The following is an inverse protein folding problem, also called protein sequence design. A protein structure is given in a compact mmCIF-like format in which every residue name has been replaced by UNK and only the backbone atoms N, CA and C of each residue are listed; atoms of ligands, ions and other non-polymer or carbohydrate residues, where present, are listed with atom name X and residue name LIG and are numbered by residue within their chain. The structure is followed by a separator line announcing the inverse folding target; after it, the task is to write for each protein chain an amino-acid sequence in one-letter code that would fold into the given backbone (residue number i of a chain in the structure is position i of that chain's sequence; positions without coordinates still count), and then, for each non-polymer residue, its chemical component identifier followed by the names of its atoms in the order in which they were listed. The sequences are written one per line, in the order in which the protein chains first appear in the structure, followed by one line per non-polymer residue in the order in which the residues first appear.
data_IF_998488719388
#
_entry.id   IF_998488719388
#
_cell.length_a   1.000
_cell.length_b   1.000
_cell.length_c   1.000
_cell.angle_alpha   90.00
_cell.angle_beta   90.00
_cell.angle_gamma   90.00
#
_symmetry.space_group_name_H-M   'P 1'
#
loop_
_entity.id
_entity.type
_entity.pdbx_description
1 polymer ?
#
# COMPACT_ATOMS: atom_id res chain seq x y z
N UNK A 1 -45.69 -21.91 45.26
CA UNK A 1 -45.30 -22.11 44.08
C UNK A 1 -45.08 -21.24 42.43
N UNK A 2 -46.12 -19.92 42.92
CA UNK A 2 -45.26 -18.47 42.38
C UNK A 2 -44.30 -17.74 42.90
N UNK A 3 -43.69 -17.69 44.31
CA UNK A 3 -42.56 -17.28 44.34
C UNK A 3 -41.11 -18.19 44.25
N UNK A 4 -41.42 -19.06 44.41
CA UNK A 4 -40.29 -20.55 43.72
C UNK A 4 -40.13 -20.28 42.03
N UNK A 5 -41.32 -19.84 41.00
CA UNK A 5 -40.85 -19.51 39.79
C UNK A 5 -40.62 -18.01 39.44
N UNK A 6 -40.49 -16.67 40.40
CA UNK A 6 -40.01 -15.86 40.26
C UNK A 6 -38.56 -15.64 40.83
N UNK A 7 -37.96 -16.27 41.88
CA UNK A 7 -36.76 -16.75 41.66
C UNK A 7 -36.54 -17.38 40.62
N UNK A 8 -36.46 -18.98 40.28
CA UNK A 8 -36.14 -19.07 39.33
C UNK A 8 -35.77 -18.68 38.32
N UNK A 9 -36.95 -17.90 37.69
CA UNK A 9 -37.39 -16.77 36.29
C UNK A 9 -35.84 -15.66 36.28
N UNK A 10 -35.51 -15.00 37.84
CA UNK A 10 -35.17 -13.95 38.23
C UNK A 10 -33.30 -15.02 37.80
N UNK A 11 -33.37 -15.88 38.92
CA UNK A 11 -31.48 -16.50 38.61
C UNK A 11 -31.26 -17.03 37.19
N UNK A 12 -32.15 -16.93 36.15
CA UNK A 12 -31.88 -17.33 35.01
C UNK A 12 -31.44 -16.24 34.10
N UNK A 13 -32.58 -15.18 34.43
CA UNK A 13 -32.31 -13.74 33.96
C UNK A 13 -30.88 -13.06 34.31
N UNK A 14 -30.78 -13.43 35.46
CA UNK A 14 -28.83 -12.95 35.53
C UNK A 14 -27.57 -13.55 34.91
N UNK A 15 -28.24 -15.02 34.92
CA UNK A 15 -27.08 -15.60 34.08
C UNK A 15 -26.63 -15.49 32.38
N UNK A 16 -28.15 -15.33 31.93
CA UNK A 16 -28.23 -14.66 30.74
C UNK A 16 -27.87 -13.38 30.41
N UNK A 17 -27.97 -12.66 31.28
CA UNK A 17 -26.94 -11.30 31.53
C UNK A 17 -25.14 -11.23 31.54
N UNK A 18 -25.52 -12.14 32.50
CA UNK A 18 -23.87 -12.52 32.92
C UNK A 18 -22.92 -12.94 31.66
N UNK A 19 -24.02 -14.20 30.83
CA UNK A 19 -23.11 -15.00 29.79
C UNK A 19 -23.44 -13.72 28.78
N UNK A 20 -24.23 -12.92 28.29
CA UNK A 20 -23.93 -11.72 27.22
C UNK A 20 -23.29 -10.63 27.65
N UNK A 21 -22.97 -10.21 28.08
CA UNK A 21 -21.95 -9.39 29.46
C UNK A 21 -20.42 -10.30 28.79
N UNK A 22 -20.42 -10.99 28.94
CA UNK A 22 -18.39 -11.98 28.68
C UNK A 22 -18.53 -12.01 27.26
N UNK A 23 -19.76 -12.18 26.12
CA UNK A 23 -19.57 -12.23 25.13
C UNK A 23 -19.23 -10.61 24.39
N UNK A 24 -20.24 -9.80 24.71
CA UNK A 24 -20.41 -8.61 24.55
C UNK A 24 -18.13 -7.93 24.92
N UNK A 25 -17.91 -8.24 25.87
CA UNK A 25 -16.66 -7.78 26.41
C UNK A 25 -15.80 -8.61 25.37
N UNK A 26 -15.93 -10.02 24.81
CA UNK A 26 -15.01 -11.27 24.07
C UNK A 26 -15.51 -9.95 22.66
N UNK A 27 -16.12 -9.55 21.93
CA UNK A 27 -16.10 -9.15 20.95
C UNK A 27 -15.33 -7.68 20.89
N UNK A 28 -15.64 -6.71 21.90
CA UNK A 28 -14.75 -5.68 22.43
C UNK A 28 -13.28 -5.66 22.48
N UNK A 29 -13.09 -6.68 22.91
CA UNK A 29 -11.79 -7.20 22.92
C UNK A 29 -11.14 -7.65 21.05
N UNK A 30 -11.86 -8.28 20.67
CA UNK A 30 -11.44 -8.73 19.45
C UNK A 30 -11.43 -7.16 18.26
N UNK A 31 -12.77 -6.27 18.59
CA UNK A 31 -12.94 -5.10 18.34
C UNK A 31 -11.18 -4.53 18.14
N UNK A 32 -10.95 -4.19 19.65
CA UNK A 32 -10.07 -3.66 19.88
C UNK A 32 -8.74 -3.82 19.50
N UNK A 33 -8.14 -5.55 19.23
CA UNK A 33 -6.93 -5.58 18.72
C UNK A 33 -7.43 -5.63 17.33
N UNK A 34 -8.36 -5.35 16.39
CA UNK A 34 -8.21 -5.18 14.92
C UNK A 34 -7.85 -3.43 14.76
N UNK A 35 -7.98 -2.34 15.71
CA UNK A 35 -8.07 -1.52 15.55
C UNK A 35 -6.95 -0.88 15.87
N UNK A 36 -6.37 -1.85 17.30
CA UNK A 36 -4.77 -1.55 16.97
C UNK A 36 -4.01 -2.10 15.81
N UNK A 37 -3.92 -2.90 15.11
CA UNK A 37 -3.64 -3.78 13.88
C UNK A 37 -4.17 -2.62 12.84
N UNK A 38 -5.13 -2.21 12.74
CA UNK A 38 -5.87 -1.04 11.36
C UNK A 38 -5.62 0.00 12.08
N UNK A 39 -4.99 0.58 13.20
CA UNK A 39 -4.57 2.13 13.57
C UNK A 39 -4.83 2.54 12.15
N UNK A 40 -5.75 3.68 11.87
CA UNK A 40 -5.65 4.77 10.68
C UNK A 40 -4.29 5.44 11.22
N UNK A 41 -3.21 5.23 10.53
CA UNK A 41 -2.35 6.60 10.33
C UNK A 41 -2.91 7.98 10.18
N UNK A 42 -3.60 8.77 10.70
CA UNK A 42 -4.12 9.75 10.71
C UNK A 42 -4.91 10.32 9.46
N UNK A 43 -6.06 10.34 9.34
CA UNK A 43 -6.75 10.77 8.27
C UNK A 43 -6.53 11.90 7.55
N UNK A 44 -4.94 12.63 8.18
CA UNK A 44 -4.65 13.52 7.57
C UNK A 44 -3.04 13.44 6.68
N UNK A 45 -2.89 12.40 5.54
CA UNK A 45 -1.89 12.07 4.73
C UNK A 45 -2.52 13.10 3.60
N UNK A 46 -2.51 14.56 3.68
CA UNK A 46 -2.22 15.24 2.19
C UNK A 46 -1.04 14.59 1.82
N UNK A 47 -0.84 14.54 0.64
CA UNK A 47 -0.26 13.81 -0.50
C UNK A 47 0.98 14.53 -0.74
N UNK A 48 1.74 15.37 0.33
CA UNK A 48 2.17 16.55 0.29
C UNK A 48 4.16 16.44 -0.29
N UNK A 49 4.31 15.26 -0.74
CA UNK A 49 5.20 14.48 -1.24
C UNK A 49 5.58 15.01 -2.73
N UNK A 50 6.57 14.75 -2.99
CA UNK A 50 6.59 15.51 -4.84
C UNK A 50 5.43 14.23 -5.57
N UNK A 51 5.32 15.45 -6.16
CA UNK A 51 4.15 15.03 -7.05
C UNK A 51 4.63 14.29 -8.35
N UNK A 52 3.35 13.73 -9.38
CA UNK A 52 3.78 13.52 -10.36
C UNK A 52 3.56 14.39 -11.37
N UNK A 53 4.90 14.22 -11.94
CA UNK A 53 5.50 15.67 -13.11
C UNK A 53 6.43 16.14 -12.11
N UNK A 54 6.82 15.79 -10.88
CA UNK A 54 7.78 16.79 -10.31
C UNK A 54 8.97 15.84 -10.12
N UNK A 55 10.33 16.38 -10.36
CA UNK A 55 11.96 15.86 -9.99
C UNK A 55 11.68 14.81 -8.83
N UNK A 56 12.21 13.99 -8.69
CA UNK A 56 12.56 13.56 -7.77
C UNK A 56 13.23 13.66 -6.76
N UNK A 57 13.47 13.51 -5.48
CA UNK A 57 14.87 13.80 -4.59
C UNK A 57 15.90 13.03 -4.85
N UNK A 58 17.29 13.18 -4.62
CA UNK A 58 18.08 13.06 -5.44
C UNK A 58 18.42 12.53 -3.61
N UNK A 59 19.35 11.12 -3.98
CA UNK A 59 19.88 10.46 -3.18
C UNK A 59 20.78 9.94 -3.36
N UNK A 60 22.32 9.80 -2.66
CA UNK A 60 23.44 9.25 -3.00
C UNK A 60 23.48 7.82 -2.00
N UNK A 61 23.11 6.51 -1.78
CA UNK A 61 22.94 5.68 -0.98
C UNK A 61 23.50 4.94 -0.80
N UNK A 62 24.05 3.97 0.35
CA UNK A 62 24.62 2.78 -0.12
C UNK A 62 23.92 0.78 0.30
N UNK A 63 23.44 0.27 -0.52
CA UNK A 63 22.70 -0.76 -0.30
C UNK A 63 22.90 -1.55 0.62
N UNK A 64 21.76 -2.50 1.17
CA UNK A 64 22.45 -3.93 2.11
C UNK A 64 23.18 -4.64 1.84
N UNK A 65 23.35 -4.75 0.80
CA UNK A 65 25.03 -5.36 -0.27
C UNK A 65 26.20 -4.10 0.15
N UNK A 66 26.64 -3.31 0.15
CA UNK A 66 27.64 -2.47 -0.29
C UNK A 66 27.69 -2.19 -0.88
N UNK A 67 26.37 -1.73 -2.08
CA UNK A 67 26.64 -1.48 -3.02
C UNK A 67 26.33 0.08 -3.25
N UNK A 68 26.75 1.16 -3.58
CA UNK A 68 26.40 2.49 -4.44
C UNK A 68 25.13 2.87 -5.95
N UNK A 69 24.26 3.34 -4.87
CA UNK A 69 22.91 3.53 -5.55
C UNK A 69 22.34 5.21 -5.64
N UNK A 70 22.20 5.50 -6.86
CA UNK A 70 21.31 6.51 -6.85
C UNK A 70 19.92 6.69 -6.73
N UNK A 71 18.94 7.78 -6.08
CA UNK A 71 17.57 7.62 -6.61
C UNK A 71 17.24 8.98 -6.93
N UNK A 72 16.21 9.18 -8.03
CA UNK A 72 16.47 10.37 -8.74
C UNK A 72 17.58 11.04 -9.41
N UNK A 73 17.60 12.23 -10.02
CA UNK A 73 18.73 12.50 -11.09
C UNK A 73 18.14 11.60 -12.41
N UNK A 74 18.82 11.98 -13.31
CA UNK A 74 19.51 11.07 -14.85
C UNK A 74 19.85 9.50 -14.36
N UNK A 75 19.04 8.85 -14.76
CA UNK A 75 19.23 7.36 -15.03
C UNK A 75 19.95 6.86 -15.48
N UNK A 76 21.55 6.57 -15.07
CA UNK A 76 22.70 6.30 -15.81
C UNK A 76 22.65 4.75 -16.65
N UNK A 77 21.74 3.95 -16.60
CA UNK A 77 20.85 3.00 -17.33
C UNK A 77 20.00 3.14 -18.30
N UNK A 78 19.46 4.58 -18.33
CA UNK A 78 18.31 4.95 -19.28
C UNK A 78 17.25 3.98 -18.98
N UNK A 79 16.69 3.59 -18.48
CA UNK A 79 15.57 3.11 -17.57
C UNK A 79 14.26 3.31 -16.73
N UNK A 80 13.51 3.42 -17.03
CA UNK A 80 12.55 3.60 -15.34
C UNK A 80 13.27 2.86 -14.27
N UNK A 81 12.87 3.91 -13.04
CA UNK A 81 13.05 3.14 -11.77
C UNK A 81 11.95 2.95 -11.49
N UNK A 82 11.60 2.06 -10.79
CA UNK A 82 9.85 1.95 -9.61
C UNK A 82 10.85 1.65 -8.17
N UNK A 83 10.78 2.41 -7.66
CA UNK A 83 11.10 2.89 -5.98
C UNK A 83 9.85 1.79 -5.40
N UNK A 84 9.93 0.54 -4.22
CA UNK A 84 9.04 -0.20 -4.10
C UNK A 84 8.74 -0.15 -2.14
N UNK A 85 8.18 1.10 -1.79
CA UNK A 85 8.46 1.14 -0.30
C UNK A 85 7.65 0.15 0.55
N UNK A 86 8.41 -0.44 1.43
CA UNK A 86 8.24 -1.68 2.06
C UNK A 86 8.49 -1.55 3.67
N UNK A 87 7.80 -2.41 4.43
CA UNK A 87 8.27 -2.74 5.98
C UNK A 87 8.33 -4.24 5.98
N UNK A 88 9.50 -4.67 6.90
CA UNK A 88 9.75 -6.39 7.35
C UNK A 88 9.13 -6.88 8.15
N UNK A 89 8.15 -5.72 8.63
CA UNK A 89 6.78 -6.26 9.42
C UNK A 89 5.41 -6.57 8.80
N UNK A 90 5.47 -5.98 7.50
CA UNK A 90 3.98 -5.62 6.40
C UNK A 90 3.56 -7.13 5.96
N UNK A 91 2.98 -7.76 6.04
CA UNK A 91 2.33 -8.68 5.42
C UNK A 91 1.99 -9.10 4.04
N UNK A 92 1.33 -8.00 4.06
CA UNK A 92 0.86 -7.46 2.14
C UNK A 92 2.38 -7.08 1.39
N UNK A 93 3.51 -6.78 2.03
CA UNK A 93 4.93 -6.51 1.14
C UNK A 93 5.18 -7.74 1.23
N UNK A 94 5.07 -9.13 1.96
CA UNK A 94 5.67 -10.58 1.45
C UNK A 94 5.51 -11.02 0.57
N UNK A 95 4.24 -10.61 0.61
CA UNK A 95 2.82 -11.40 -0.74
C UNK A 95 2.85 -10.64 -2.24
N UNK A 96 3.69 -9.14 -1.99
CA UNK A 96 3.70 -8.43 -3.19
C UNK A 96 4.86 -9.13 -4.03
N UNK A 97 6.56 -8.94 -2.87
CA UNK A 97 7.51 -9.10 -3.63
C UNK A 97 7.72 -9.87 -4.87
N UNK A 98 7.34 -10.90 -4.99
CA UNK A 98 7.47 -11.89 -6.40
C UNK A 98 7.02 -11.49 -7.29
N UNK A 99 5.59 -10.68 -7.22
CA UNK A 99 4.66 -10.30 -7.90
C UNK A 99 5.15 -8.63 -8.34
N UNK A 100 5.65 -8.03 -7.81
CA UNK A 100 6.53 -6.71 -8.11
C UNK A 100 7.92 -7.33 -9.04
N UNK A 101 8.67 -8.22 -8.42
CA UNK A 101 9.76 -8.79 -9.61
C UNK A 101 9.65 -9.02 -10.63
N UNK A 102 7.97 -9.87 -11.36
CA UNK A 102 7.46 -10.47 -12.07
C UNK A 102 7.08 -9.14 -12.84
N UNK A 103 6.24 -8.07 -12.78
CA UNK A 103 5.37 -7.35 -13.22
C UNK A 103 7.30 -6.15 -13.85
N UNK A 104 8.00 -6.09 -13.12
CA UNK A 104 8.76 -5.24 -13.56
C UNK A 104 9.82 -5.39 -14.69
N UNK A 105 10.01 -6.94 -14.48
CA UNK A 105 10.26 -7.58 -15.07
C UNK A 105 9.97 -7.82 -16.66
N UNK A 106 8.43 -7.42 -17.10
CA UNK A 106 7.55 -7.71 -17.81
C UNK A 106 7.51 -6.63 -18.57
N UNK A 107 7.62 -5.02 -17.81
CA UNK A 107 7.80 -3.79 -17.90
C UNK A 107 8.86 -3.57 -18.42
N UNK A 108 10.06 -4.17 -18.32
CA UNK A 108 11.26 -3.40 -18.36
C UNK A 108 12.00 -2.22 -17.57
N UNK A 109 11.37 -2.89 -16.01
CA UNK A 109 12.01 -1.47 -15.56
C UNK A 109 12.59 -1.86 -14.12
N UNK A 110 13.26 -0.82 -13.77
CA UNK A 110 14.36 -1.28 -12.36
C UNK A 110 13.81 -1.15 -11.11
N UNK A 111 14.11 -2.19 -10.46
CA UNK A 111 13.28 -2.12 -9.27
C UNK A 111 14.25 -2.22 -7.86
N UNK A 112 13.85 -0.77 -6.97
CA UNK A 112 14.91 -0.50 -5.60
C UNK A 112 13.64 -0.96 -4.75
N UNK A 113 14.21 -1.75 -3.49
CA UNK A 113 12.86 -2.06 -2.68
C UNK A 113 13.61 -0.55 -1.08
N UNK A 114 12.84 0.00 -0.97
CA UNK A 114 13.17 1.31 -0.05
C UNK A 114 12.46 0.41 1.52
N UNK A 115 13.17 0.12 2.79
CA UNK A 115 12.60 0.22 3.88
C UNK A 115 12.74 1.14 5.14
N UNK A 116 12.21 0.92 6.09
CA UNK A 116 12.49 1.81 7.53
C UNK A 116 12.72 0.58 8.59
N UNK A 117 13.30 1.38 10.21
CA UNK A 117 13.24 0.54 10.95
C UNK A 117 14.63 0.79 11.30
N UNK A 118 15.05 -0.44 12.38
CA UNK A 118 16.43 -1.31 13.03
C UNK A 118 17.02 -2.42 12.28
N UNK A 119 17.96 -2.61 11.52
CA UNK A 119 19.05 -3.41 10.94
C UNK A 119 18.61 -4.85 11.44
N UNK A 120 18.68 -4.66 12.33
CA UNK A 120 18.18 -6.12 13.08
C UNK A 120 16.60 -6.57 12.28
N UNK A 121 15.69 -6.09 12.24
CA UNK A 121 14.07 -6.54 11.86
C UNK A 121 14.52 -6.72 10.14
N UNK A 122 15.29 -6.33 9.71
CA UNK A 122 15.44 -6.69 8.05
C UNK A 122 16.35 -8.09 7.53
N UNK A 123 16.94 -8.37 8.64
CA UNK A 123 17.79 -9.74 8.70
C UNK A 123 17.19 -11.05 8.70
N UNK A 124 16.06 -11.11 9.08
CA UNK A 124 14.89 -11.97 8.87
C UNK A 124 14.71 -12.13 7.38
N UNK A 125 13.74 -10.84 7.33
CA UNK A 125 13.22 -10.18 6.00
C UNK A 125 14.32 -10.84 4.45
N UNK A 126 15.66 -9.95 5.00
CA UNK A 126 16.51 -10.51 3.67
C UNK A 126 16.79 -11.81 3.83
N UNK A 127 16.83 -13.07 4.85
CA UNK A 127 16.87 -14.11 4.80
C UNK A 127 15.78 -14.89 4.19
N UNK A 128 14.49 -14.73 4.08
CA UNK A 128 13.29 -15.35 3.78
C UNK A 128 13.59 -15.15 2.27
N UNK A 129 13.43 -13.65 1.72
CA UNK A 129 13.34 -13.56 0.14
C UNK A 129 14.81 -13.14 -0.83
N UNK A 130 14.93 -14.04 -1.13
CA UNK A 130 15.88 -13.84 -2.66
C UNK A 130 16.11 -12.44 -2.98
N UNK A 131 16.73 -11.62 -2.87
CA UNK A 131 16.41 -10.27 -3.38
C UNK A 131 17.69 -10.22 -4.15
N UNK A 132 17.74 -11.48 -5.32
CA UNK A 132 18.89 -11.48 -6.18
C UNK A 132 18.75 -9.93 -7.38
N UNK A 133 19.33 -9.56 -7.26
CA UNK A 133 19.45 -8.33 -8.51
C UNK A 133 18.18 -6.77 -8.67
N UNK A 134 17.99 -7.23 -6.79
CA UNK A 134 16.55 -5.99 -6.33
C UNK A 134 17.85 -5.15 -5.15
N UNK A 135 18.10 -4.28 -5.43
CA UNK A 135 18.82 -3.24 -4.21
C UNK A 135 17.82 -3.45 -2.78
N UNK A 136 18.37 -3.45 -2.13
CA UNK A 136 17.36 -3.16 -0.61
C UNK A 136 17.98 -2.38 -0.12
N UNK A 137 17.47 -1.49 0.62
CA UNK A 137 17.75 0.22 0.90
C UNK A 137 17.17 0.12 2.88
N UNK A 138 17.75 0.42 3.12
CA UNK A 138 17.23 0.87 4.67
C UNK A 138 17.31 2.26 4.90
N UNK A 139 16.51 3.11 4.74
CA UNK A 139 15.92 4.51 4.80
C UNK A 139 15.30 5.52 5.28
N UNK A 140 15.16 5.58 6.13
CA UNK A 140 13.91 6.39 7.32
C UNK A 140 14.18 7.75 6.33
N UNK A 141 14.74 8.83 5.76
CA UNK A 141 15.09 9.35 5.38
C UNK A 141 14.31 10.28 4.31
N UNK A 142 14.51 8.74 3.38
CA UNK A 142 13.93 8.89 1.97
C UNK A 142 12.54 8.68 1.64
N UNK A 143 12.05 7.96 3.32
CA UNK A 143 10.37 7.71 3.13
C UNK A 143 9.66 8.88 3.34
N UNK A 144 10.31 9.68 4.38
CA UNK A 144 9.85 10.98 4.93
C UNK A 144 9.94 12.07 3.66
N UNK A 145 11.52 12.29 2.89
CA UNK A 145 11.41 12.88 1.55
C UNK A 145 10.43 12.55 0.87
N UNK A 146 9.70 11.24 0.34
CA UNK A 146 8.45 11.34 -0.82
C UNK A 146 7.52 11.07 -0.07
N UNK A 147 7.16 11.30 1.86
CA UNK A 147 6.16 11.37 2.47
C UNK A 147 5.64 10.56 2.46
N UNK A 148 6.05 9.27 2.46
CA UNK A 148 5.05 7.96 2.11
C UNK A 148 5.04 7.41 3.57
N UNK A 149 3.32 7.28 3.49
CA UNK A 149 3.09 6.82 5.25
C UNK A 149 2.22 5.96 5.15
N UNK A 150 2.12 5.07 4.17
CA UNK A 150 1.66 3.72 4.65
C UNK A 150 2.75 2.94 3.30
N UNK A 151 2.66 1.25 3.74
CA UNK A 151 3.12 0.29 2.68
C UNK A 151 2.41 -0.84 2.35
N UNK A 152 2.53 -1.28 1.32
CA UNK A 152 3.23 -1.00 0.62
C UNK A 152 2.87 0.31 -0.81
N UNK A 153 3.87 1.14 -0.73
CA UNK A 153 3.28 1.98 -1.67
C UNK A 153 4.61 2.29 -3.10
N UNK A 154 4.25 2.59 -3.91
CA UNK A 154 5.30 2.36 -5.61
C UNK A 154 4.98 3.95 -5.72
N UNK A 155 6.54 4.57 -6.32
CA UNK A 155 6.95 5.73 -6.86
C UNK A 155 8.02 5.24 -8.25
N UNK A 156 7.12 5.60 -9.32
CA UNK A 156 7.65 5.21 -10.57
C UNK A 156 8.30 6.01 -11.35
N UNK A 157 9.69 6.44 -11.51
CA UNK A 157 10.65 7.76 -11.93
C UNK A 157 11.22 7.19 -13.04
N UNK A 158 10.97 8.14 -14.54
CA UNK A 158 11.57 7.93 -15.24
C UNK A 158 13.04 7.89 -15.27
N UNK A 159 13.84 7.52 -16.87
CA UNK A 159 15.01 7.84 -17.07
C UNK A 159 15.52 9.64 -16.84
N UNK A 160 14.53 10.78 -16.91
CA UNK A 160 15.03 11.69 -16.52
C UNK A 160 15.07 12.34 -14.98
N UNK A 161 14.78 11.48 -14.04
CA UNK A 161 14.30 11.87 -12.30
C UNK A 161 13.16 12.70 -12.29
N UNK A 162 11.93 12.41 -13.26
CA UNK A 162 10.77 12.71 -12.86
C UNK A 162 10.17 11.82 -12.83
N UNK A 163 8.86 12.36 -11.75
CA UNK A 163 7.83 11.00 -11.02
C UNK A 163 7.01 11.29 -12.10
N UNK A 164 6.20 9.76 -12.34
CA UNK A 164 5.43 9.36 -13.31
C UNK A 164 4.04 8.74 -13.11
N UNK A 165 4.29 8.36 -12.16
CA UNK A 165 3.17 7.72 -11.43
C UNK A 165 3.55 6.97 -9.78
N UNK A 166 2.66 7.64 -8.76
CA UNK A 166 3.05 6.96 -7.47
C UNK A 166 1.22 6.73 -6.54
N UNK A 167 1.45 5.38 -5.98
CA UNK A 167 0.81 5.26 -5.16
C UNK A 167 0.75 3.77 -3.96
N UNK A 168 -0.50 3.49 -3.47
CA UNK A 168 -0.53 2.37 -2.66
C UNK A 168 -0.76 0.71 -3.94
N UNK A 169 -0.04 0.28 -3.47
CA UNK A 169 0.64 -0.74 -4.47
C UNK A 169 0.49 -2.47 -3.37
N UNK A 170 -1.18 -2.52 -3.28
CA UNK A 170 -1.78 -4.18 -2.44
C UNK A 170 -1.84 -5.05 -3.25
N UNK A 171 -1.79 -5.01 -4.16
CA UNK A 171 -2.73 -6.17 -5.67
C UNK A 171 -1.03 -6.33 -6.62
N UNK A 172 -1.46 -7.10 -7.76
CA UNK A 172 -0.99 -7.12 -9.06
C UNK A 172 -1.53 -6.31 -9.91
N UNK A 173 -2.56 -5.93 -9.65
CA UNK A 173 -3.52 -4.74 -10.55
C UNK A 173 -3.13 -4.14 -9.96
N UNK A 174 -3.04 -3.16 -8.89
CA UNK A 174 -2.27 -1.72 -8.47
C UNK A 174 -1.26 -1.41 -8.86
N UNK A 175 -0.27 -2.41 -9.36
CA UNK A 175 1.45 -2.18 -9.72
C UNK A 175 1.10 -2.27 -11.41
N UNK A 176 0.29 -3.19 -11.84
CA UNK A 176 0.20 -2.65 -13.52
C UNK A 176 -0.70 -1.46 -13.83
N UNK A 177 -1.53 -1.37 -12.57
CA UNK A 177 -2.48 0.14 -12.83
C UNK A 177 -1.50 1.58 -12.67
N UNK A 178 -0.23 1.09 -11.83
CA UNK A 178 0.70 2.13 -11.77
C UNK A 178 1.63 2.40 -13.18
N UNK A 179 2.22 1.07 -13.64
CA UNK A 179 2.95 0.99 -14.58
C UNK A 179 1.50 1.94 -15.68
N UNK A 180 0.79 1.47 -15.94
CA UNK A 180 -0.46 1.95 -17.21
C UNK A 180 -0.84 3.68 -17.03
N UNK A 181 -0.97 4.07 -15.34
CA UNK A 181 -1.21 5.72 -15.00
C UNK A 181 0.13 6.25 -15.50
N UNK A 182 1.23 5.92 -15.66
CA UNK A 182 2.77 6.49 -16.19
C UNK A 182 2.35 6.58 -17.82
N UNK A 183 1.86 5.74 -18.36
CA UNK A 183 1.84 5.99 -20.16
C UNK A 183 0.72 6.77 -19.95
N UNK A 184 -0.12 6.82 -19.43
CA UNK A 184 -1.39 7.98 -20.07
C UNK A 184 -1.20 9.37 -19.44
N UNK A 185 -0.36 9.53 -18.30
CA UNK A 185 0.25 10.92 -17.46
C UNK A 185 -0.99 11.10 -16.63
N UNK A 186 -1.29 10.24 -16.11
CA UNK A 186 -2.59 11.11 -15.18
C UNK A 186 -1.63 10.84 -13.19
N UNK A 187 -1.80 11.74 -12.51
CA UNK A 187 -1.18 12.13 -11.66
C UNK A 187 -1.05 11.29 -10.37
N UNK A 188 -2.15 10.26 -10.40
CA UNK A 188 -1.82 9.38 -9.53
C UNK A 188 -2.57 8.17 -10.07
N UNK A 189 -2.03 6.82 -9.12
CA UNK A 189 -3.07 5.50 -9.16
C UNK A 189 -4.35 5.69 -8.93
N UNK A 190 -4.77 6.69 -8.18
CA UNK A 190 -6.20 6.61 -7.49
C UNK A 190 -6.82 7.53 -8.24
N UNK A 191 -6.43 8.77 -8.58
CA UNK A 191 -6.82 9.02 -10.01
C UNK A 191 -7.19 8.69 -11.25
N UNK A 192 -6.17 7.86 -11.47
CA UNK A 192 -6.37 6.86 -12.36
C UNK A 192 -7.76 5.82 -12.31
N UNK A 193 -7.55 5.53 -11.57
CA UNK A 193 -8.60 4.09 -11.14
C UNK A 193 -10.00 4.82 -11.05
N UNK A 194 -10.13 6.22 -10.51
CA UNK A 194 -11.40 7.35 -10.29
C UNK A 194 -11.99 7.29 -11.74
N UNK A 195 -11.23 8.09 -12.90
CA UNK A 195 -10.90 8.10 -14.25
C UNK A 195 -11.67 7.06 -14.95
N UNK A 196 -11.33 5.68 -14.57
CA UNK A 196 -11.75 4.35 -15.52
C UNK A 196 -12.79 4.08 -14.65
N UNK A 197 -13.36 4.15 -13.03
CA UNK A 197 -14.75 3.77 -12.96
C UNK A 197 -15.48 4.94 -13.43
N UNK A 198 -15.26 6.09 -13.27
CA UNK A 198 -16.12 7.36 -14.15
C UNK A 198 -16.29 7.03 -15.49
N UNK A 199 -15.04 6.88 -16.51
CA UNK A 199 -15.73 6.75 -17.92
C UNK A 199 -16.38 5.57 -18.46
N UNK A 200 -16.00 4.48 -17.32
CA UNK A 200 -16.97 3.29 -17.26
C UNK A 200 -18.70 3.28 -17.05
N UNK A 201 -19.07 4.32 -16.74
CA UNK A 201 -20.48 4.79 -15.70
C UNK A 201 -20.59 5.62 -16.86
N UNK A 202 -19.76 6.57 -17.97
CA UNK A 202 -20.85 6.61 -19.18
C UNK A 202 -20.85 6.55 -20.34
N UNK A 203 -20.40 5.30 -20.37
CA UNK A 203 -20.91 4.58 -21.78
C UNK A 203 -21.93 3.43 -21.29
N UNK A 204 -22.44 3.78 -20.21
CA UNK A 204 -24.07 2.78 -20.24
C UNK A 204 -24.66 3.78 -19.71
N UNK A 205 -25.03 5.22 -20.22
CA UNK A 205 -25.94 6.06 -20.64
C UNK A 205 -27.18 5.12 -21.73
N UNK A 206 -28.19 4.50 -22.01
CA UNK A 206 -29.11 4.26 -22.54
C UNK A 206 -29.20 5.00 -23.54
N UNK A 207 -29.50 4.73 -24.94
CA UNK A 207 -29.44 5.36 -26.46
C UNK A 207 -30.76 5.75 -25.86
N UNK A 208 -31.48 6.72 -25.96
CA UNK A 208 -32.69 7.50 -26.26
C UNK A 208 -33.49 6.95 -27.34
N UNK A 209 -33.99 6.04 -27.78
CA UNK A 209 -34.64 5.98 -28.95
C UNK A 209 -35.94 6.85 -29.20
N UNK A 210 -35.51 7.95 -30.10
CA UNK A 210 -36.26 8.96 -30.54
C UNK A 210 -37.58 7.81 -31.19
N UNK A 211 -38.90 7.95 -30.81
CA UNK A 211 -39.55 7.90 -31.56
C UNK A 211 -40.51 8.55 -32.64
N UNK A 212 -40.23 8.80 -33.80
CA UNK A 212 -40.33 9.48 -35.14
C UNK A 212 -41.67 9.68 -35.09
N UNK A 213 -42.51 10.33 -35.24
CA UNK A 213 -44.16 10.90 -35.51
C UNK A 213 -43.53 10.77 -37.39
#
# INVERSE_FOLDING_TARGET
MTTELIIASSILQWIALCAGGVVLLGIARQVGLLHERSAPLGAMITDHGPGVGDKAPTFSIVDVKGHKRQIGGESAAGHETLLMFTSPTCPVCDKLLPIVRSVARAEGVDVMLISDGAEEEHKEFLSKHNLDGIPYVISTEIGIRFQVGKVPYGVLIDETGVIKAKGLCNTREHLESLMEASRHGVSSLQEYIAKKRNGATHAAAPVQVSAGQ
#
